data_IF_729481179698
#
_entry.id   IF_729481179698
#
_cell.length_a   1.000
_cell.length_b   1.000
_cell.length_c   1.000
_cell.angle_alpha   90.00
_cell.angle_beta   90.00
_cell.angle_gamma   90.00
#
_symmetry.space_group_name_H-M   'P 1'
#
loop_
_entity.id
_entity.type
_entity.pdbx_description
1 polymer ?
#
# COMPACT_ATOMS: atom_id res chain seq x y z
N UNK A 1 0.74 -8.69 9.41
CA UNK A 1 0.82 -9.23 7.85
C UNK A 1 2.21 -9.23 6.94
N UNK A 2 2.20 -9.15 6.20
CA UNK A 2 2.74 -9.13 4.48
C UNK A 2 1.82 -9.20 3.39
N UNK A 3 1.61 -8.45 3.07
CA UNK A 3 1.26 -7.57 1.60
C UNK A 3 1.30 -6.68 0.60
N UNK A 4 2.08 -7.01 -0.53
CA UNK A 4 2.28 -6.33 -1.76
C UNK A 4 0.98 -6.11 -1.91
N UNK A 5 0.72 -4.62 -2.55
CA UNK A 5 -0.75 -4.16 -3.30
C UNK A 5 0.54 -2.87 -4.82
N UNK A 6 -0.75 -2.98 -5.69
CA UNK A 6 -0.28 -2.05 -6.55
C UNK A 6 -1.11 -0.75 -6.56
N UNK A 7 0.13 0.05 -6.16
CA UNK A 7 -0.67 1.30 -5.81
C UNK A 7 0.77 2.36 -5.60
N UNK A 8 0.36 3.99 -5.43
CA UNK A 8 1.81 4.19 -4.53
C UNK A 8 1.11 5.08 -3.47
N UNK A 9 1.60 5.13 -2.47
CA UNK A 9 1.27 5.61 -0.89
C UNK A 9 0.65 7.19 -1.06
N UNK A 10 1.16 7.77 -2.27
CA UNK A 10 0.83 9.14 -2.81
C UNK A 10 -0.56 8.86 -3.48
N UNK A 11 -1.35 7.85 -3.70
CA UNK A 11 -2.47 7.93 -4.57
C UNK A 11 -3.50 7.98 -3.73
N UNK A 12 -4.54 8.73 -3.64
CA UNK A 12 -5.96 8.91 -3.07
C UNK A 12 -6.51 7.71 -2.60
N UNK A 13 -6.50 7.05 -3.37
CA UNK A 13 -7.43 5.44 -3.32
C UNK A 13 -6.35 4.73 -2.39
N UNK A 14 -5.16 4.82 -2.49
CA UNK A 14 -4.12 3.95 -1.39
C UNK A 14 -4.20 4.43 -0.12
N UNK A 15 -4.13 6.11 -0.07
CA UNK A 15 -4.55 6.98 1.16
C UNK A 15 -5.84 6.35 1.96
N UNK A 16 -6.80 6.42 1.52
CA UNK A 16 -8.05 5.71 1.83
C UNK A 16 -7.88 4.70 2.81
N UNK A 17 -7.56 3.16 1.67
CA UNK A 17 -7.30 2.15 1.99
C UNK A 17 -6.52 2.01 3.50
N UNK A 18 -5.53 2.57 3.52
CA UNK A 18 -4.28 2.69 4.53
C UNK A 18 -4.98 3.52 5.32
N UNK A 19 -6.46 4.06 5.81
CA UNK A 19 -6.69 5.32 7.08
C UNK A 19 -7.79 3.67 7.49
N UNK A 20 -8.32 3.42 6.58
CA UNK A 20 -9.53 2.28 6.78
C UNK A 20 -8.55 1.12 7.89
N UNK A 21 -7.41 0.62 7.06
CA UNK A 21 -6.34 -0.49 7.19
C UNK A 21 -5.84 0.48 9.34
N UNK A 22 -5.48 1.26 9.43
CA UNK A 22 -5.22 2.10 10.64
C UNK A 22 -6.06 1.76 11.81
N UNK A 23 -7.59 1.92 11.35
CA UNK A 23 -8.59 1.98 12.23
C UNK A 23 -8.85 0.31 12.95
N UNK A 24 -8.07 -0.61 12.21
CA UNK A 24 -8.38 -2.32 12.63
C UNK A 24 -7.39 -2.48 12.65
N UNK A 25 -6.36 -2.35 12.51
CA UNK A 25 -4.73 -3.13 12.90
C UNK A 25 -4.04 -1.86 14.19
N UNK A 26 -3.23 -2.77 14.60
CA UNK A 26 -2.51 -2.32 15.73
C UNK A 26 -1.46 -1.11 15.32
N UNK A 27 -0.76 -1.62 14.43
CA UNK A 27 0.58 -1.20 13.74
C UNK A 27 0.76 -1.67 12.29
N UNK A 28 1.46 -0.56 11.82
CA UNK A 28 1.41 -0.84 10.06
C UNK A 28 2.37 0.28 9.88
N UNK A 29 3.77 -1.31 8.68
CA UNK A 29 4.97 -0.23 8.41
C UNK A 29 4.78 -0.62 7.18
N UNK A 30 5.25 0.74 6.28
CA UNK A 30 5.50 0.40 4.79
C UNK A 30 7.24 0.14 5.12
N UNK A 31 7.66 -1.37 3.81
CA UNK A 31 9.17 -1.25 4.00
C UNK A 31 9.68 -0.90 2.83
N UNK A 32 8.73 -0.61 1.89
CA UNK A 32 9.02 -0.02 0.41
C UNK A 32 8.20 0.04 -0.26
N UNK A 33 8.51 1.45 -1.69
CA UNK A 33 7.15 1.08 -3.12
C UNK A 33 8.74 1.44 -3.98
N UNK A 34 8.20 0.31 -5.01
CA UNK A 34 9.07 -0.11 -5.73
C UNK A 34 8.50 0.11 -7.23
N UNK A 35 9.14 0.42 -8.40
CA UNK A 35 8.06 0.49 -9.89
C UNK A 35 7.66 -0.77 -10.04
N UNK A 36 6.24 -0.46 -10.69
CA UNK A 36 5.72 -1.52 -11.50
C UNK A 36 6.75 -2.60 -12.33
N UNK A 37 6.83 -3.51 -12.36
CA UNK A 37 7.68 -4.51 -13.27
C UNK A 37 7.11 -4.05 -14.77
N UNK A 38 7.63 -3.78 -15.46
CA UNK A 38 7.36 -3.40 -17.15
C UNK A 38 6.85 -4.91 -17.66
N UNK A 39 7.11 -6.03 -17.25
CA UNK A 39 6.75 -6.62 -18.35
C UNK A 39 5.08 -7.31 -17.70
N UNK A 40 4.28 -7.01 -16.73
CA UNK A 40 3.47 -7.04 -16.44
C UNK A 40 1.84 -5.72 -16.34
N UNK A 41 2.35 -4.91 -18.16
CA UNK A 41 1.66 -4.30 -18.13
C UNK A 41 0.85 -4.49 -19.44
#
# INVERSE_FOLDING_TARGET
FYADIEGHPDDENVQLAMAELDYFTSEITILGVYPSDTKRR
#
